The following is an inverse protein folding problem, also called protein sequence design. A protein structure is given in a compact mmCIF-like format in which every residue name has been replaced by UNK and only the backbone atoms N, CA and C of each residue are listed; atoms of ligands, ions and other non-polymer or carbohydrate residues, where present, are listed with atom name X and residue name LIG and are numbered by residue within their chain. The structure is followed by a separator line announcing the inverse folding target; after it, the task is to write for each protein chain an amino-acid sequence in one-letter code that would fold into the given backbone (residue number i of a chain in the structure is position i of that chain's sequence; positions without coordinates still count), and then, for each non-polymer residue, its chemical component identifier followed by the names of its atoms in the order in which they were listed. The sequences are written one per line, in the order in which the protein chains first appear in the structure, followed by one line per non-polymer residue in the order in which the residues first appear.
data_IF_875448839529
#
_entry.id   IF_875448839529
#
_cell.length_a   1.000
_cell.length_b   1.000
_cell.length_c   1.000
_cell.angle_alpha   90.00
_cell.angle_beta   90.00
_cell.angle_gamma   90.00
#
_symmetry.space_group_name_H-M   'P 1'
#
loop_
_entity.id
_entity.type
_entity.pdbx_description
1 polymer ?
#
# COMPACT_ATOMS: atom_id res chain seq x y z
N UNK A 1 42.23 19.07 -25.76
CA UNK A 1 40.76 19.08 -26.23
C UNK A 1 39.96 17.90 -25.52
N UNK A 2 38.95 18.48 -24.43
CA UNK A 2 38.17 17.37 -23.85
C UNK A 2 36.82 17.23 -24.72
N UNK A 3 36.67 16.21 -24.78
CA UNK A 3 35.25 15.32 -25.39
C UNK A 3 34.44 15.89 -24.32
N UNK A 4 33.88 16.78 -24.33
CA UNK A 4 32.42 16.88 -23.56
C UNK A 4 31.44 15.58 -23.75
N UNK A 5 31.46 15.11 -23.05
CA UNK A 5 30.69 13.53 -22.86
C UNK A 5 29.03 13.96 -23.36
N UNK A 6 28.98 13.41 -24.53
CA UNK A 6 27.44 12.92 -24.48
C UNK A 6 26.60 12.83 -23.29
N UNK A 7 25.95 13.96 -23.65
CA UNK A 7 25.17 14.01 -22.24
C UNK A 7 23.91 13.49 -22.47
N UNK A 8 23.62 11.95 -22.16
CA UNK A 8 22.54 11.42 -22.28
C UNK A 8 21.50 12.08 -21.61
N UNK A 9 20.42 11.95 -21.87
CA UNK A 9 19.43 13.13 -21.01
C UNK A 9 18.67 12.28 -20.30
N UNK A 10 19.28 12.21 -18.74
CA UNK A 10 19.19 12.01 -17.60
C UNK A 10 17.82 11.42 -17.48
N UNK A 11 17.10 10.68 -17.77
CA UNK A 11 16.03 9.96 -17.12
C UNK A 11 15.19 10.11 -15.93
N UNK A 12 14.83 11.09 -16.18
CA UNK A 12 13.85 11.63 -14.52
C UNK A 12 13.03 10.42 -14.31
N UNK A 13 12.55 10.28 -13.05
CA UNK A 13 11.65 9.71 -12.46
C UNK A 13 10.64 10.34 -11.34
N UNK A 14 9.86 9.87 -11.36
CA UNK A 14 8.63 11.29 -10.33
C UNK A 14 8.31 10.18 -9.24
N UNK A 15 9.00 11.56 -8.21
CA UNK A 15 8.50 11.19 -6.83
C UNK A 15 7.77 12.32 -6.34
N UNK A 16 6.15 11.74 -5.67
CA UNK A 16 5.07 12.59 -5.42
C UNK A 16 5.21 12.22 -4.10
N UNK A 17 5.10 13.44 -3.28
CA UNK A 17 4.82 13.79 -1.90
C UNK A 17 3.63 15.09 -1.39
N UNK A 18 2.71 14.79 -0.78
CA UNK A 18 1.48 16.03 -0.53
C UNK A 18 0.86 16.82 -2.23
N UNK A 19 0.76 16.32 -2.66
CA UNK A 19 0.67 16.67 -4.04
C UNK A 19 2.16 17.21 -5.44
N UNK A 20 2.72 17.78 -4.63
CA UNK A 20 3.81 18.01 -5.57
C UNK A 20 4.80 16.91 -5.67
N UNK A 21 5.40 17.35 -7.22
CA UNK A 21 5.96 15.88 -7.80
C UNK A 21 7.31 16.75 -7.81
N UNK A 22 8.70 15.68 -7.12
CA UNK A 22 10.18 15.93 -7.59
C UNK A 22 10.94 15.06 -8.66
N UNK A 23 11.77 15.56 -9.22
CA UNK A 23 12.27 14.47 -10.35
C UNK A 23 13.43 14.26 -9.71
N UNK A 24 13.98 12.73 -9.73
CA UNK A 24 15.50 12.39 -9.47
C UNK A 24 15.78 11.60 -10.66
N UNK A 25 16.83 11.43 -10.41
CA UNK A 25 17.51 10.08 -11.37
C UNK A 25 17.10 8.91 -10.42
N UNK A 26 16.70 8.11 -11.22
CA UNK A 26 16.17 6.79 -10.37
C UNK A 26 17.70 5.46 -9.75
N UNK A 27 18.80 5.63 -10.95
CA UNK A 27 19.82 4.84 -11.16
C UNK A 27 20.83 5.61 -9.44
N UNK A 28 20.71 6.48 -9.61
CA UNK A 28 21.17 7.37 -8.45
C UNK A 28 20.85 7.20 -6.79
N UNK A 29 19.00 7.61 -7.34
CA UNK A 29 18.94 7.37 -5.98
C UNK A 29 18.90 5.55 -5.64
N UNK A 30 18.30 4.44 -6.50
CA UNK A 30 18.56 3.09 -6.13
C UNK A 30 20.20 3.00 -5.65
N UNK A 31 21.30 3.52 -5.83
CA UNK A 31 22.42 3.49 -5.27
C UNK A 31 22.37 4.22 -4.28
N UNK A 32 21.73 4.79 -3.78
CA UNK A 32 21.89 5.71 -2.21
C UNK A 32 20.55 4.72 -1.10
N UNK A 33 19.36 4.61 -2.09
CA UNK A 33 18.43 4.03 -0.89
C UNK A 33 18.20 2.53 -1.42
N UNK A 34 18.36 1.50 -0.50
CA UNK A 34 17.97 -0.32 -0.56
C UNK A 34 16.51 -0.31 -0.61
N UNK A 35 15.68 0.37 0.14
CA UNK A 35 14.35 0.48 -0.02
C UNK A 35 13.89 0.91 -1.56
N UNK A 36 14.21 1.67 -2.39
CA UNK A 36 13.84 2.05 -3.70
C UNK A 36 14.01 1.17 -4.65
N UNK A 37 15.60 0.85 -3.80
CA UNK A 37 16.19 -0.46 -5.02
C UNK A 37 15.59 -1.69 -5.29
N UNK A 38 14.80 -1.72 -3.97
CA UNK A 38 14.00 -2.93 -4.11
C UNK A 38 12.63 -2.95 -5.02
N UNK A 39 12.23 -2.29 -5.12
CA UNK A 39 10.57 -1.45 -6.05
C UNK A 39 10.94 -1.06 -7.18
N UNK A 40 12.13 0.17 -7.07
CA UNK A 40 12.56 -0.29 -8.68
C UNK A 40 13.43 -0.56 -9.43
N UNK A 41 12.64 -1.68 -10.44
CA UNK A 41 13.62 -2.58 -11.44
C UNK A 41 13.52 -1.66 -12.79
N UNK A 42 14.62 -1.54 -13.26
CA UNK A 42 14.52 -0.55 -14.69
C UNK A 42 14.66 -1.56 -15.78
N UNK A 43 14.12 -2.59 -15.88
CA UNK A 43 13.85 -3.53 -16.79
C UNK A 43 12.51 -4.31 -16.88
N UNK A 44 11.53 -3.23 -15.87
CA UNK A 44 10.25 -3.04 -15.62
C UNK A 44 9.44 -2.28 -15.92
N UNK A 45 9.19 -1.73 -16.94
CA UNK A 45 8.80 -0.19 -17.16
C UNK A 45 7.21 -0.08 -16.14
N UNK A 46 6.76 -0.89 -15.95
CA UNK A 46 5.54 -0.07 -14.75
C UNK A 46 5.69 0.25 -13.72
N UNK A 47 6.29 1.10 -13.67
CA UNK A 47 6.43 2.08 -12.15
C UNK A 47 6.92 3.03 -13.18
N UNK A 48 5.49 3.87 -13.15
CA UNK A 48 5.55 5.94 -13.16
C UNK A 48 5.85 6.16 -12.19
N UNK A 49 5.58 5.94 -11.03
CA UNK A 49 6.13 7.23 -10.31
C UNK A 49 5.94 6.53 -8.49
N UNK A 50 6.84 7.03 -7.68
CA UNK A 50 7.01 6.54 -6.04
C UNK A 50 6.14 7.71 -5.89
N UNK A 51 5.03 7.43 -4.86
CA UNK A 51 4.80 7.94 -3.82
C UNK A 51 5.60 8.00 -2.48
N UNK A 52 5.00 8.80 -1.76
CA UNK A 52 5.79 9.29 -0.35
C UNK A 52 4.07 9.48 0.67
N UNK A 53 3.93 8.73 1.01
CA UNK A 53 2.72 8.92 1.96
C UNK A 53 2.62 8.95 3.27
N UNK A 54 1.89 10.17 4.29
CA UNK A 54 2.24 10.70 5.15
C UNK A 54 2.17 12.13 5.52
N UNK A 55 2.01 12.97 6.64
CA UNK A 55 2.26 14.44 7.73
C UNK A 55 3.34 14.27 8.06
N UNK A 56 4.18 13.20 8.43
CA UNK A 56 5.21 13.63 9.05
C UNK A 56 6.62 14.38 8.74
N UNK A 57 6.46 14.68 7.53
CA UNK A 57 7.86 15.45 7.01
C UNK A 57 7.29 16.67 6.34
N UNK A 58 8.04 17.62 6.42
CA UNK A 58 7.57 18.94 5.85
C UNK A 58 8.03 18.49 4.02
N UNK A 59 7.82 19.30 3.29
CA UNK A 59 7.83 19.29 1.97
C UNK A 59 9.11 19.71 1.82
N UNK A 60 10.11 20.78 2.14
CA UNK A 60 11.31 21.02 1.74
C UNK A 60 12.45 20.05 2.49
N UNK A 61 11.96 19.29 3.61
CA UNK A 61 12.73 18.36 4.28
C UNK A 61 12.84 17.13 3.31
N UNK A 62 11.50 16.90 2.47
CA UNK A 62 11.48 15.75 1.30
C UNK A 62 12.39 16.23 0.35
N UNK A 63 12.24 17.36 -0.50
CA UNK A 63 13.09 18.02 -1.28
C UNK A 63 14.33 18.17 -1.10
N UNK A 64 15.29 18.23 -0.03
CA UNK A 64 16.24 18.23 0.33
C UNK A 64 16.95 16.87 1.07
N UNK A 65 16.32 16.10 1.30
CA UNK A 65 16.91 14.76 1.34
C UNK A 65 17.25 14.47 -0.05
N UNK A 66 15.73 14.08 -1.21
CA UNK A 66 16.39 13.83 -2.74
C UNK A 66 17.50 14.50 -3.40
N UNK A 67 17.33 15.49 -2.61
CA UNK A 67 18.65 16.68 -3.51
C UNK A 67 20.09 15.87 -2.85
N UNK A 68 19.96 15.38 -1.70
CA UNK A 68 21.10 14.73 -0.98
C UNK A 68 21.54 12.97 -1.43
N UNK A 69 20.16 12.16 -1.61
CA UNK A 69 20.39 11.31 -2.41
C UNK A 69 21.05 11.44 -4.19
N UNK A 70 21.04 12.44 -4.51
CA UNK A 70 20.99 13.20 -5.91
C UNK A 70 22.88 13.76 -5.73
N UNK A 71 23.51 13.50 -4.82
CA UNK A 71 24.69 13.92 -4.54
C UNK A 71 24.78 15.60 -4.81
N UNK A 72 23.69 16.39 -4.46
CA UNK A 72 23.91 17.29 -4.07
C UNK A 72 24.43 18.05 -2.67
N UNK A 73 24.85 18.87 -2.76
CA UNK A 73 25.36 19.95 -1.66
C UNK A 73 24.70 20.67 -1.15
N UNK A 74 22.89 20.35 -0.41
CA UNK A 74 22.02 21.54 -0.55
C UNK A 74 22.30 22.14 0.84
N UNK A 75 22.08 23.44 1.22
CA UNK A 75 21.70 24.04 2.87
C UNK A 75 20.55 23.58 3.08
N UNK A 76 21.10 23.07 4.29
CA UNK A 76 20.14 22.11 5.15
C UNK A 76 19.81 22.84 6.26
N UNK A 77 19.21 23.36 6.82
CA UNK A 77 18.93 23.99 8.38
C UNK A 77 18.91 22.85 9.96
N UNK A 78 19.70 23.38 10.96
CA UNK A 78 19.90 22.25 11.63
C UNK A 78 18.81 22.10 12.08
N UNK A 79 17.71 22.31 12.36
CA UNK A 79 16.00 21.96 12.85
C UNK A 79 15.44 21.09 11.88
N UNK A 80 16.10 21.13 10.59
CA UNK A 80 15.36 19.77 9.49
C UNK A 80 16.48 18.65 9.50
N UNK A 81 17.70 18.65 10.26
CA UNK A 81 18.69 17.06 10.03
C UNK A 81 17.96 15.76 10.35
N UNK A 82 17.16 16.09 11.86
CA UNK A 82 16.24 14.92 12.64
C UNK A 82 15.60 14.62 11.30
N UNK A 83 14.29 15.13 10.88
CA UNK A 83 13.32 14.60 10.16
C UNK A 83 14.02 14.43 8.55
N UNK A 84 15.51 14.64 8.43
CA UNK A 84 15.94 14.09 6.80
C UNK A 84 16.62 12.95 7.25
N UNK A 85 17.37 12.83 8.46
CA UNK A 85 17.78 11.69 9.32
C UNK A 85 16.30 10.28 9.19
N UNK A 86 14.84 10.82 9.89
CA UNK A 86 14.24 9.84 9.70
C UNK A 86 14.02 9.52 7.94
N UNK A 87 13.76 10.41 7.32
CA UNK A 87 13.62 10.35 6.21
C UNK A 87 14.64 8.94 5.16
N UNK A 88 16.10 9.41 5.93
CA UNK A 88 17.10 8.46 5.70
C UNK A 88 16.56 6.83 6.02
N UNK A 89 16.47 6.52 7.02
CA UNK A 89 16.14 5.49 7.71
C UNK A 89 15.10 4.54 6.98
N UNK A 90 14.01 5.45 6.46
CA UNK A 90 12.89 5.04 6.51
C UNK A 90 13.08 4.23 4.73
N UNK A 91 13.98 5.08 3.58
CA UNK A 91 14.55 5.29 2.80
C UNK A 91 15.78 3.72 2.31
N UNK A 92 15.87 3.64 3.86
CA UNK A 92 17.47 2.59 3.85
C UNK A 92 18.41 3.30 2.93
N UNK A 93 18.93 4.36 3.66
CA UNK A 93 19.40 5.13 2.95
C UNK A 93 20.69 5.58 3.85
N UNK A 94 21.69 4.57 3.99
CA UNK A 94 22.44 3.96 5.16
C UNK A 94 23.46 5.27 5.24
N UNK A 95 24.03 5.61 3.97
CA UNK A 95 25.27 6.93 4.31
C UNK A 95 24.62 8.25 4.30
N UNK A 96 23.37 8.15 3.56
CA UNK A 96 22.83 9.77 4.08
C UNK A 96 22.26 9.68 5.50
N UNK A 97 21.90 9.03 6.10
CA UNK A 97 21.32 8.58 7.67
C UNK A 97 22.97 8.93 8.64
N UNK A 98 23.87 7.85 8.15
CA UNK A 98 25.32 8.26 8.75
C UNK A 98 25.84 9.51 8.84
N UNK A 99 26.26 10.52 7.69
CA UNK A 99 26.56 11.52 7.45
C UNK A 99 25.55 13.03 8.18
N UNK A 100 24.22 12.71 8.60
CA UNK A 100 23.44 13.85 8.85
C UNK A 100 23.39 13.14 10.12
N UNK A 101 23.42 12.10 11.03
CA UNK A 101 23.40 11.67 12.17
C UNK A 101 24.89 12.19 12.71
N UNK A 102 25.96 12.56 11.57
CA UNK A 102 27.19 12.42 12.18
C UNK A 102 27.58 14.14 12.40
N UNK A 103 26.87 14.88 11.43
CA UNK A 103 26.69 16.19 11.49
C UNK A 103 25.47 16.85 13.29
N UNK A 104 24.11 16.08 13.00
CA UNK A 104 23.60 16.31 14.47
C UNK A 104 24.59 15.93 15.48
N UNK A 105 25.08 14.99 15.59
CA UNK A 105 26.13 14.90 17.21
C UNK A 105 27.14 15.07 17.18
N UNK A 106 27.58 16.20 15.99
CA UNK A 106 28.96 16.87 16.11
C UNK A 106 28.20 18.49 16.81
N UNK A 107 27.32 18.54 16.74
CA UNK A 107 26.75 20.10 17.65
C UNK A 107 25.66 19.76 18.37
N UNK A 108 24.87 18.58 18.73
CA UNK A 108 24.27 18.38 20.03
C UNK A 108 24.83 16.19 20.58
N UNK A 109 25.98 16.00 21.04
CA UNK A 109 26.44 14.80 21.20
C UNK A 109 25.39 13.98 22.17
N UNK A 110 24.25 14.88 22.85
CA UNK A 110 23.29 14.39 23.60
C UNK A 110 22.26 13.83 22.65
N UNK A 111 22.19 13.81 21.71
CA UNK A 111 20.78 13.58 21.16
C UNK A 111 20.76 11.69 20.45
N UNK A 112 19.63 11.68 20.53
CA UNK A 112 19.01 10.07 20.48
C UNK A 112 18.27 9.88 19.27
N UNK A 113 18.38 9.17 18.08
CA UNK A 113 17.89 9.21 17.17
C UNK A 113 16.79 7.82 17.38
N UNK A 114 15.48 8.03 17.73
CA UNK A 114 14.28 7.46 17.90
C UNK A 114 13.69 6.83 16.41
N UNK A 115 14.59 5.49 16.54
CA UNK A 115 13.88 4.58 15.14
C UNK A 115 12.53 3.81 15.71
N UNK A 116 12.17 3.68 16.83
CA UNK A 116 10.78 2.99 16.87
C UNK A 116 9.90 3.81 16.30
N UNK A 117 9.94 5.16 16.52
CA UNK A 117 9.38 5.81 16.24
C UNK A 117 8.60 6.02 14.70
N UNK A 118 9.08 5.70 14.01
CA UNK A 118 9.73 5.77 12.43
C UNK A 118 8.83 4.32 12.10
N UNK A 119 9.42 3.06 12.99
CA UNK A 119 8.90 1.35 12.61
C UNK A 119 7.70 1.66 12.13
N UNK A 120 6.98 2.95 12.68
CA UNK A 120 5.47 2.70 12.77
C UNK A 120 4.69 3.37 11.67
N UNK A 121 5.59 4.39 11.26
CA UNK A 121 5.32 4.97 10.37
C UNK A 121 4.96 4.25 9.07
N UNK A 122 3.54 4.59 8.66
CA UNK A 122 2.56 4.29 7.51
C UNK A 122 3.54 4.78 6.10
N UNK A 123 4.97 4.51 5.70
CA UNK A 123 5.29 5.30 4.74
C UNK A 123 5.40 4.63 3.43
N UNK A 124 3.86 4.87 2.85
CA UNK A 124 3.69 3.64 1.98
C UNK A 124 4.30 3.66 0.69
N UNK A 125 4.76 3.61 -0.38
CA UNK A 125 5.49 3.57 -1.45
C UNK A 125 4.46 2.79 -2.21
N UNK A 126 3.33 3.77 -2.57
CA UNK A 126 2.59 2.73 -3.88
C UNK A 126 3.41 3.75 -5.28
N UNK A 127 2.94 2.47 -6.10
CA UNK A 127 3.39 2.66 -7.42
C UNK A 127 2.28 2.63 -8.36
N UNK A 128 2.10 3.67 -8.70
CA UNK A 128 0.88 3.99 -9.88
C UNK A 128 1.26 3.38 -11.08
N UNK A 129 1.02 2.26 -11.54
CA UNK A 129 1.09 1.73 -13.09
C UNK A 129 0.07 2.05 -13.20
N UNK A 130 0.55 3.40 -14.43
CA UNK A 130 -0.73 3.55 -15.48
C UNK A 130 -0.51 2.64 -16.52
N UNK A 131 -1.22 1.25 -16.07
CA UNK A 131 -1.86 0.27 -17.11
C UNK A 131 -2.52 1.35 -17.68
N UNK A 132 -2.34 1.77 -19.10
CA UNK A 132 -2.66 2.65 -19.93
C UNK A 132 -3.58 1.03 -20.44
N UNK A 133 -4.33 0.62 -20.43
CA UNK A 133 -5.38 0.02 -20.75
C UNK A 133 -6.15 0.74 -21.90
N UNK A 134 -5.60 1.16 -22.52
CA UNK A 134 -5.73 1.28 -24.07
C UNK A 134 -5.32 -0.41 -24.39
N UNK A 135 -6.37 -1.34 -23.85
CA UNK A 135 -6.61 -2.24 -24.81
C UNK A 135 -7.24 -1.51 -26.24
N UNK A 136 -6.90 -1.08 -27.11
CA UNK A 136 -7.36 -0.93 -28.33
C UNK A 136 -9.07 -2.12 -28.07
N UNK A 137 -9.61 -1.58 -27.92
CA UNK A 137 -10.65 -2.38 -28.16
C UNK A 137 -11.38 -2.86 -29.37
N UNK A 138 -10.78 -2.45 -30.29
CA UNK A 138 -10.65 -2.53 -31.71
C UNK A 138 -9.81 -3.63 -32.11
N UNK A 139 -9.13 -4.57 -31.47
CA UNK A 139 -8.15 -5.46 -31.95
C UNK A 139 -8.69 -6.80 -31.10
N UNK A 140 -9.76 -6.40 -30.19
CA UNK A 140 -10.85 -7.70 -29.92
C UNK A 140 -11.47 -7.97 -30.94
N UNK A 141 -11.50 -8.59 -32.21
CA UNK A 141 -12.30 -9.23 -32.66
C UNK A 141 -12.21 -10.84 -32.39
N UNK A 142 -13.53 -10.92 -32.14
CA UNK A 142 -14.48 -12.03 -31.56
C UNK A 142 -14.97 -12.64 -33.05
N UNK A 143 -14.43 -13.41 -33.39
CA UNK A 143 -14.34 -14.81 -34.53
C UNK A 143 -15.75 -15.18 -33.91
N UNK A 144 -16.73 -14.65 -34.27
CA UNK A 144 -18.37 -14.73 -34.15
C UNK A 144 -18.13 -16.15 -34.51
N UNK A 145 -18.65 -17.27 -33.42
CA UNK A 145 -18.67 -18.67 -33.83
C UNK A 145 -19.97 -19.10 -34.41
N UNK A 146 -20.30 -18.60 -35.13
CA UNK A 146 -21.60 -18.58 -36.18
C UNK A 146 -20.82 -20.57 -37.24
N UNK A 147 -21.67 -21.90 -36.31
CA UNK A 147 -21.47 -23.09 -36.81
C UNK A 147 -22.32 -23.65 -36.10
N UNK A 148 -23.89 -23.65 -35.45
CA UNK A 148 -24.53 -24.87 -35.08
C UNK A 148 -24.61 -25.94 -36.42
N UNK A 149 -23.58 -27.06 -35.63
CA UNK A 149 -24.17 -28.22 -36.10
C UNK A 149 -24.28 -29.09 -35.54
N UNK A 150 -25.41 -29.74 -35.74
CA UNK A 150 -26.77 -30.22 -35.50
C UNK A 150 -26.41 -31.53 -35.56
N UNK A 151 -25.52 -32.55 -34.44
CA UNK A 151 -25.41 -33.95 -34.46
C UNK A 151 -26.55 -34.66 -33.79
N UNK A 152 -27.53 -35.31 -34.01
CA UNK A 152 -28.32 -36.03 -33.75
C UNK A 152 -27.47 -37.31 -31.99
N UNK A 153 -28.66 -37.19 -31.33
CA UNK A 153 -28.96 -38.49 -30.35
C UNK A 153 -28.26 -39.64 -30.71
N UNK A 154 -27.88 -40.15 -29.40
CA UNK A 154 -28.07 -41.39 -29.02
C UNK A 154 -28.12 -41.92 -27.41
N UNK A 155 -29.09 -42.37 -27.22
CA UNK A 155 -29.62 -42.88 -25.87
C UNK A 155 -29.12 -43.76 -25.19
N UNK A 156 -28.73 -43.90 -23.97
CA UNK A 156 -27.91 -45.25 -23.28
C UNK A 156 -28.05 -44.89 -21.76
N UNK A 157 -28.78 -44.85 -20.58
CA UNK A 157 -29.61 -45.40 -19.58
C UNK A 157 -28.39 -46.17 -18.80
N UNK A 158 -28.43 -45.23 -17.46
CA UNK A 158 -29.06 -46.62 -16.44
C UNK A 158 -27.83 -46.79 -15.06
N UNK A 159 -28.11 -46.49 -14.27
CA UNK A 159 -28.47 -47.01 -12.50
C UNK A 159 -26.87 -46.84 -11.67
N UNK A 160 -27.64 -46.39 -10.77
CA UNK A 160 -27.17 -46.94 -9.34
C UNK A 160 -26.99 -46.48 -7.84
N UNK A 161 -28.14 -46.02 -7.48
CA UNK A 161 -27.94 -45.68 -5.96
C UNK A 161 -26.80 -46.33 -5.35
N UNK A 162 -26.46 -45.53 -3.98
CA UNK A 162 -25.59 -45.94 -3.16
C UNK A 162 -25.65 -45.53 -1.54
N UNK A 163 -26.65 -45.16 -0.60
CA UNK A 163 -26.33 -45.19 0.65
C UNK A 163 -25.16 -45.05 1.32
N UNK A 164 -24.93 -43.85 1.96
CA UNK A 164 -24.53 -44.54 3.59
C UNK A 164 -24.53 -43.09 4.60
N UNK A 165 -24.91 -43.44 5.67
CA UNK A 165 -25.13 -43.09 6.74
C UNK A 165 -23.64 -42.76 7.92
N UNK A 166 -23.32 -42.30 7.88
CA UNK A 166 -22.01 -42.31 9.47
C UNK A 166 -22.53 -40.96 10.28
N UNK A 167 -23.37 -41.64 11.71
CA UNK A 167 -23.33 -40.85 12.75
C UNK A 167 -22.20 -41.20 13.34
N UNK A 168 -21.87 -40.15 14.17
CA UNK A 168 -20.83 -39.85 15.51
C UNK A 168 -20.66 -39.10 15.82
N UNK A 169 -20.14 -38.91 17.34
CA UNK A 169 -20.97 -38.40 18.63
C UNK A 169 -20.75 -37.36 19.22
N UNK A 170 -21.36 -37.47 20.32
CA UNK A 170 -21.50 -36.45 21.64
C UNK A 170 -20.37 -36.65 22.62
N UNK A 171 -19.69 -35.29 23.19
CA UNK A 171 -18.66 -35.39 23.88
C UNK A 171 -19.37 -33.86 25.31
N UNK A 172 -19.68 -34.54 26.37
CA UNK A 172 -19.33 -33.11 27.05
C UNK A 172 -18.30 -32.35 27.05
N UNK A 173 -19.59 -31.26 27.46
CA UNK A 173 -19.53 -30.98 28.93
C UNK A 173 -18.40 -30.30 29.91
N UNK A 174 -17.92 -29.15 29.85
CA UNK A 174 -17.33 -28.62 31.20
C UNK A 174 -17.84 -26.97 31.57
N UNK A 175 -18.71 -26.68 32.37
CA UNK A 175 -18.90 -25.86 32.90
C UNK A 175 -17.31 -24.83 33.56
N UNK A 176 -17.39 -23.17 33.70
CA UNK A 176 -17.01 -22.76 34.67
C UNK A 176 -17.65 -21.32 34.29
N UNK A 177 -18.20 -21.03 35.55
CA UNK A 177 -18.15 -20.25 36.76
C UNK A 177 -17.04 -18.62 36.35
N UNK A 178 -18.62 -17.83 36.87
CA UNK A 178 -17.62 -16.81 37.59
C UNK A 178 -16.61 -15.52 37.45
N UNK A 179 -17.05 -14.53 36.97
CA UNK A 179 -16.59 -13.08 38.07
C UNK A 179 -17.57 -12.46 37.83
N UNK A 180 -18.48 -11.61 38.39
CA UNK A 180 -19.09 -10.03 38.94
C UNK A 180 -17.98 -9.76 39.67
N UNK A 181 -17.21 -8.64 38.91
CA UNK A 181 -16.62 -7.97 39.62
C UNK A 181 -17.37 -6.50 39.65
N UNK A 182 -17.91 -5.82 40.92
CA UNK A 182 -19.24 -4.38 40.84
C UNK A 182 -18.13 -3.54 41.48
N UNK A 183 -18.25 -2.19 40.80
CA UNK A 183 -17.47 -1.14 41.35
C UNK A 183 -18.54 0.37 40.83
N UNK A 184 -19.09 0.31 41.69
CA UNK A 184 -20.05 1.66 42.01
C UNK A 184 -18.20 3.02 42.15
N UNK A 185 -18.65 4.06 41.55
CA UNK A 185 -17.85 4.88 42.02
C UNK A 185 -18.83 6.69 41.47
N UNK A 186 -19.67 6.77 42.29
CA UNK A 186 -20.55 8.05 42.59
C UNK A 186 -19.57 8.97 42.99
N UNK A 187 -19.35 10.28 42.25
CA UNK A 187 -18.48 11.82 42.89
C UNK A 187 -18.32 12.46 42.19
N UNK A 188 -19.11 12.97 42.44
CA UNK A 188 -20.16 14.74 41.80
C UNK A 188 -18.97 15.64 42.37
N UNK A 189 -18.20 16.10 41.61
CA UNK A 189 -17.92 17.96 42.55
C UNK A 189 -18.00 18.47 40.75
N UNK A 190 -18.69 19.86 40.46
CA UNK A 190 -18.32 20.45 40.44
C UNK A 190 -17.33 21.75 40.31
N UNK A 191 -16.39 21.73 39.58
CA UNK A 191 -16.15 23.30 38.83
C UNK A 191 -15.36 23.65 37.93
N UNK A 192 -15.76 24.30 37.28
CA UNK A 192 -15.07 25.15 36.37
C UNK A 192 -14.82 24.67 34.93
N UNK A 193 -15.40 25.11 34.11
CA UNK A 193 -15.35 24.85 32.53
C UNK A 193 -14.51 26.30 31.95
N UNK A 194 -13.22 26.37 31.59
CA UNK A 194 -12.95 26.89 30.21
C UNK A 194 -13.40 25.83 29.13
N UNK A 195 -14.07 26.90 28.85
CA UNK A 195 -14.59 26.75 27.09
C UNK A 195 -12.57 26.43 26.35
N UNK A 196 -12.28 25.43 26.40
CA UNK A 196 -11.12 25.32 25.27
C UNK A 196 -11.94 24.24 24.23
N UNK A 197 -11.66 25.34 23.03
CA UNK A 197 -12.10 25.08 21.58
C UNK A 197 -11.53 23.70 21.04
N UNK A 198 -11.75 22.35 21.28
CA UNK A 198 -11.46 21.07 21.21
C UNK A 198 -11.68 21.46 19.76
N UNK A 199 -10.69 21.48 19.12
CA UNK A 199 -10.47 21.41 17.23
C UNK A 199 -10.11 19.92 17.36
N UNK A 200 -11.01 19.61 16.87
CA UNK A 200 -11.50 17.97 16.27
C UNK A 200 -10.50 18.01 15.19
N UNK A 201 -9.46 17.90 15.91
CA UNK A 201 -7.87 16.85 14.93
C UNK A 201 -8.77 15.76 14.09
N UNK A 202 -9.33 16.22 12.70
CA UNK A 202 -9.47 15.10 12.28
C UNK A 202 -8.35 14.24 11.74
N UNK A 203 -7.91 12.89 12.75
CA UNK A 203 -6.75 12.07 12.14
C UNK A 203 -6.74 11.71 10.51
N UNK A 204 -5.92 11.87 9.58
CA UNK A 204 -5.94 11.44 8.36
C UNK A 204 -6.24 9.49 8.56
N UNK A 205 -7.23 8.70 8.17
CA UNK A 205 -7.40 7.75 7.73
C UNK A 205 -6.56 7.47 6.95
N UNK A 206 -5.40 6.58 6.70
CA UNK A 206 -4.79 5.91 5.74
C UNK A 206 -5.16 4.38 5.46
N UNK A 207 -5.87 4.65 4.20
CA UNK A 207 -6.03 3.48 3.19
C UNK A 207 -5.21 2.72 2.66
N UNK A 208 -4.73 1.52 2.35
CA UNK A 208 -4.26 0.34 1.07
C UNK A 208 -5.19 -0.45 0.57
N UNK A 209 -4.68 -0.15 -0.57
CA UNK A 209 -5.62 -1.12 -1.45
C UNK A 209 -4.28 -2.00 -2.32
N UNK A 210 -4.56 -3.64 -1.86
CA UNK A 210 -3.90 -4.70 -2.54
C UNK A 210 -4.53 -5.21 -3.83
N UNK A 211 -3.54 -5.79 -4.30
CA UNK A 211 -3.95 -6.08 -5.40
C UNK A 211 -3.56 -7.44 -5.89
N UNK A 212 -4.34 -8.66 -5.95
CA UNK A 212 -4.04 -10.23 -6.20
C UNK A 212 -4.50 -10.50 -7.83
N UNK A 213 -3.16 -10.51 -8.43
CA UNK A 213 -3.43 -11.25 -9.76
C UNK A 213 -3.28 -12.79 -10.45
N UNK A 214 -4.26 -13.44 -10.29
CA UNK A 214 -3.80 -14.93 -10.92
C UNK A 214 -4.12 -15.37 -11.95
N UNK A 215 -3.49 -15.97 -12.32
CA UNK A 215 -3.42 -16.47 -13.98
C UNK A 215 -4.67 -17.07 -14.59
N UNK A 216 -5.39 -17.70 -13.83
CA UNK A 216 -6.73 -19.12 -14.32
C UNK A 216 -7.73 -18.11 -13.28
N UNK A 217 -7.49 -17.10 -12.51
CA UNK A 217 -8.59 -16.60 -11.17
C UNK A 217 -9.11 -15.05 -11.86
N UNK A 218 -10.03 -14.99 -10.88
CA UNK A 218 -10.56 -13.61 -11.10
C UNK A 218 -9.29 -12.82 -10.56
N UNK A 219 -9.46 -11.33 -10.73
CA UNK A 219 -8.21 -10.58 -10.09
C UNK A 219 -9.06 -9.83 -8.61
N UNK A 220 -8.27 -10.00 -7.78
CA UNK A 220 -9.09 -9.09 -6.58
C UNK A 220 -7.95 -8.06 -6.00
N UNK A 221 -8.89 -7.40 -5.15
CA UNK A 221 -8.64 -6.22 -4.98
C UNK A 221 -8.83 -6.19 -3.22
N UNK A 222 -8.06 -5.48 -1.97
CA UNK A 222 -8.57 -5.51 -0.91
C UNK A 222 -8.39 -3.83 -0.26
N UNK A 223 -9.16 -3.70 0.23
CA UNK A 223 -9.54 -1.83 0.79
C UNK A 223 -9.24 -2.38 2.26
N UNK A 224 -8.01 -2.19 2.87
CA UNK A 224 -7.92 -2.32 4.18
C UNK A 224 -7.18 -1.09 5.01
N UNK A 225 -8.00 -0.32 6.26
CA UNK A 225 -7.31 0.22 7.05
C UNK A 225 -6.90 0.36 8.16
N UNK A 226 -5.87 0.01 8.70
CA UNK A 226 -4.58 -0.38 9.42
C UNK A 226 -4.10 -1.63 9.75
N UNK A 227 -4.71 -2.31 8.61
CA UNK A 227 -4.03 -3.48 8.07
C UNK A 227 -5.91 -4.52 8.22
N UNK A 228 -6.76 -4.05 8.83
CA UNK A 228 -7.88 -4.58 8.58
C UNK A 228 -8.38 -4.28 7.54
N UNK A 229 -8.98 -5.50 6.90
CA UNK A 229 -9.78 -5.41 5.27
C UNK A 229 -11.27 -4.89 5.73
N UNK A 230 -11.58 -3.46 5.05
CA UNK A 230 -12.60 -3.20 4.99
C UNK A 230 -13.67 -3.86 3.84
N UNK A 231 -13.13 -3.63 3.29
CA UNK A 231 -13.99 -4.18 1.59
C UNK A 231 -13.06 -5.15 0.74
N UNK A 232 -13.50 -5.96 0.12
CA UNK A 232 -12.84 -6.63 -1.11
C UNK A 232 -13.52 -6.22 -2.35
N UNK A 233 -13.01 -6.34 -3.70
CA UNK A 233 -13.38 -6.35 -5.14
C UNK A 233 -13.29 -7.37 -5.63
N UNK A 234 -14.01 -8.42 -6.41
CA UNK A 234 -13.51 -9.08 -7.39
C UNK A 234 -13.47 -8.52 -8.59
N UNK A 235 -13.16 -8.64 -9.94
CA UNK A 235 -13.22 -8.84 -11.00
C UNK A 235 -12.45 -9.51 -12.09
N UNK A 236 -13.74 -10.31 -13.23
CA UNK A 236 -13.37 -11.07 -14.08
C UNK A 236 -14.59 -10.55 -15.49
N UNK A 237 -13.35 -10.34 -16.41
CA UNK A 237 -13.82 -9.54 -17.76
C UNK A 237 -14.31 -8.53 -17.60
N UNK A 238 -15.72 -8.03 -17.63
CA UNK A 238 -16.90 -6.90 -17.74
C UNK A 238 -17.64 -7.12 -16.42
N UNK A 239 -17.38 -7.86 -15.60
CA UNK A 239 -17.57 -8.58 -14.31
C UNK A 239 -16.76 -7.39 -12.97
N UNK A 240 -18.01 -7.00 -12.11
CA UNK A 240 -16.87 -6.47 -10.78
C UNK A 240 -17.96 -6.71 -9.87
N UNK A 241 -17.89 -7.31 -8.66
CA UNK A 241 -18.10 -7.95 -7.34
C UNK A 241 -17.68 -6.64 -6.26
N UNK A 242 -17.90 -5.95 -5.91
CA UNK A 242 -17.77 -5.43 -5.09
C UNK A 242 -18.38 -5.67 -3.10
N UNK A 243 -17.85 -6.10 -2.04
CA UNK A 243 -18.34 -6.31 -0.68
C UNK A 243 -17.59 -5.77 0.60
N UNK A 244 -18.15 -5.61 1.52
CA UNK A 244 -17.32 -5.79 2.58
C UNK A 244 -17.14 -6.45 3.21
N UNK A 245 -15.89 -6.42 3.63
CA UNK A 245 -14.88 -7.79 4.49
C UNK A 245 -14.10 -8.65 3.50
N UNK A 246 -13.84 -9.43 3.95
CA UNK A 246 -12.79 -10.48 2.83
C UNK A 246 -13.71 -11.22 2.20
N UNK A 247 -14.88 -11.84 1.88
CA UNK A 247 -15.04 -12.77 1.05
C UNK A 247 -16.44 -12.12 0.29
N UNK A 248 -15.88 -12.47 -1.27
CA UNK A 248 -16.92 -11.49 -2.48
C UNK A 248 -17.04 -13.06 -3.12
N UNK A 249 -18.06 -13.13 -3.52
CA UNK A 249 -18.17 -14.18 -4.64
C UNK A 249 -18.70 -13.71 -5.51
N UNK A 250 -18.34 -13.67 -6.84
CA UNK A 250 -19.03 -13.84 -8.09
C UNK A 250 -20.08 -15.15 -8.48
N UNK A 251 -21.28 -14.66 -8.16
CA UNK A 251 -22.31 -15.16 -8.17
C UNK A 251 -22.39 -15.74 -10.27
N UNK A 252 -21.98 -16.72 -10.92
CA UNK A 252 -21.84 -17.19 -12.26
C UNK A 252 -23.23 -16.77 -13.28
N UNK A 253 -23.82 -15.90 -12.39
CA UNK A 253 -25.20 -15.34 -13.27
C UNK A 253 -25.84 -14.26 -12.91
N UNK A 254 -25.04 -12.84 -11.82
CA UNK A 254 -25.81 -11.86 -11.43
C UNK A 254 -25.45 -10.84 -12.86
N UNK A 255 -26.49 -10.41 -13.01
CA UNK A 255 -26.25 -8.58 -13.45
C UNK A 255 -26.16 -7.62 -12.46
N UNK A 256 -24.98 -7.31 -13.02
CA UNK A 256 -24.41 -6.03 -12.11
C UNK A 256 -25.54 -5.24 -11.22
N UNK A 257 -25.32 -5.06 -10.17
CA UNK A 257 -26.17 -4.15 -8.78
C UNK A 257 -24.71 -3.23 -8.70
N UNK A 258 -25.08 -1.84 -9.32
CA UNK A 258 -24.34 -1.01 -8.84
C UNK A 258 -24.91 0.14 -7.66
#
# INVERSE_FOLDING_TARGET
MFVSPITEKTRTFPVAFQGKTFYVDPNILASYSRRFRRIYNPNNIQLSQLSIVGEYFHESVVEEFLKLCQLESPQIPDLDLPEIAGLAYVFEADKVKESVLSHILSKDPTFIFNENALKNSNIIFSTINHFNHTLDIDQLEFEEDGKATAISNSSSDDNSSGHSNHSEPNLHQMENHHHKHDSNSSGSNHNHIPHSLSENKHNPATYQIILERHALKCTKYWLCLAGETLMAAKSKMLYAAIGNGSEIHLKDHSKIIC
#
